data_IF_084657708497
#
_entry.id   IF_084657708497
#
_cell.length_a   1.000
_cell.length_b   1.000
_cell.length_c   1.000
_cell.angle_alpha   90.00
_cell.angle_beta   90.00
_cell.angle_gamma   90.00
#
_symmetry.space_group_name_H-M   'P 1'
#
loop_
_entity.id
_entity.type
_entity.pdbx_description
1 polymer ?
#
# COMPACT_ATOMS: atom_id res chain seq x y z
N UNK A 1 -6.78 11.58 19.27
CA UNK A 1 -6.59 10.47 18.46
C UNK A 1 -6.11 11.73 17.68
N UNK A 2 -5.27 10.90 16.80
CA UNK A 2 -4.26 11.57 15.51
C UNK A 2 -5.09 11.22 14.20
N UNK A 3 -5.76 10.11 14.17
CA UNK A 3 -6.49 9.79 12.74
C UNK A 3 -7.99 10.35 12.96
N UNK A 4 -9.13 10.61 12.19
CA UNK A 4 -10.06 11.56 11.42
C UNK A 4 -10.74 10.46 11.28
N UNK A 5 -11.84 9.36 11.61
CA UNK A 5 -12.65 8.47 10.72
C UNK A 5 -13.08 8.43 9.43
N UNK A 6 -13.38 9.94 9.31
CA UNK A 6 -13.85 9.72 7.76
C UNK A 6 -12.78 9.85 6.69
N UNK A 7 -11.60 10.49 6.85
CA UNK A 7 -10.18 10.71 6.74
C UNK A 7 -9.75 9.20 6.31
N UNK A 8 -9.60 8.10 7.06
CA UNK A 8 -9.26 7.38 7.30
C UNK A 8 -10.81 6.02 6.09
N UNK A 9 -11.52 6.25 6.39
CA UNK A 9 -12.76 5.51 5.16
C UNK A 9 -12.51 5.67 3.81
N UNK A 10 -12.74 7.22 3.62
CA UNK A 10 -12.10 7.33 2.24
C UNK A 10 -10.44 7.08 2.06
N UNK A 11 -9.55 6.48 2.20
CA UNK A 11 -8.69 6.53 1.89
C UNK A 11 -8.17 5.24 1.66
N UNK A 12 -8.86 4.09 2.71
CA UNK A 12 -9.21 2.81 2.14
C UNK A 12 -10.09 2.78 1.15
N UNK A 13 -11.31 3.30 1.37
CA UNK A 13 -11.85 2.87 -0.27
C UNK A 13 -11.14 3.34 -1.12
N UNK A 14 -10.57 4.45 -1.21
CA UNK A 14 -10.13 4.89 -2.94
C UNK A 14 -8.27 3.79 -3.14
N UNK A 15 -7.83 3.56 -1.56
CA UNK A 15 -7.15 2.19 -2.12
C UNK A 15 -7.55 1.17 -2.25
N UNK A 16 -8.49 0.47 -1.89
CA UNK A 16 -9.37 -0.77 -2.83
C UNK A 16 -9.25 -0.20 -3.99
N UNK A 17 -10.09 0.64 -4.25
CA UNK A 17 -10.44 0.79 -5.87
C UNK A 17 -8.90 0.97 -6.80
N UNK A 18 -7.91 1.80 -6.22
CA UNK A 18 -6.31 1.90 -7.04
C UNK A 18 -6.12 0.72 -7.12
N UNK A 19 -6.23 -0.32 -6.40
CA UNK A 19 -5.50 -1.27 -6.64
C UNK A 19 -6.09 -2.22 -7.37
N UNK A 20 -7.74 -2.33 -7.62
CA UNK A 20 -8.29 -2.86 -8.47
C UNK A 20 -8.52 -2.44 -9.48
N UNK A 21 -8.33 -0.91 -9.87
CA UNK A 21 -8.33 -0.52 -11.39
C UNK A 21 -6.80 -0.67 -11.59
N UNK A 22 -5.68 -0.78 -10.98
CA UNK A 22 -4.56 -1.26 -11.48
C UNK A 22 -3.96 -2.38 -11.71
N UNK A 23 -4.92 -3.87 -11.35
CA UNK A 23 -5.44 -5.34 -11.49
C UNK A 23 -6.33 -5.17 -13.09
N UNK A 24 -7.51 -3.76 -12.82
CA UNK A 24 -8.05 -4.43 -14.33
C UNK A 24 -6.91 -3.69 -15.37
N UNK A 25 -6.04 -2.52 -15.41
CA UNK A 25 -5.74 -2.03 -16.45
C UNK A 25 -4.23 -2.93 -16.70
N UNK A 26 -3.92 -4.11 -15.78
CA UNK A 26 -3.08 -5.33 -15.76
C UNK A 26 -3.69 -6.21 -17.05
N UNK A 27 -5.35 -6.62 -16.65
CA UNK A 27 -5.59 -7.52 -17.62
C UNK A 27 -5.71 -6.97 -18.92
N UNK A 28 -5.98 -5.64 -19.02
CA UNK A 28 -6.16 -4.93 -20.49
C UNK A 28 -4.95 -4.93 -21.19
N UNK A 29 -3.53 -4.99 -20.59
CA UNK A 29 -2.10 -5.07 -21.29
C UNK A 29 -2.25 -6.56 -21.61
N UNK A 30 -2.53 -7.64 -20.88
CA UNK A 30 -2.37 -8.83 -20.70
C UNK A 30 -3.60 -9.24 -22.22
N UNK A 31 -4.74 -8.72 -22.11
CA UNK A 31 -5.74 -8.77 -23.41
C UNK A 31 -5.33 -8.17 -24.70
N UNK A 32 -4.13 -7.01 -24.93
CA UNK A 32 -3.83 -6.79 -25.97
C UNK A 32 -4.88 -5.52 -26.11
N UNK A 33 -5.48 -4.98 -25.28
CA UNK A 33 -6.33 -3.93 -25.43
C UNK A 33 -5.84 -2.52 -24.69
N UNK A 34 -4.69 -2.52 -23.94
CA UNK A 34 -4.08 -1.41 -23.88
C UNK A 34 -2.82 -1.83 -24.43
N UNK A 35 -2.05 -0.69 -25.07
CA UNK A 35 -0.48 -0.38 -24.90
C UNK A 35 0.55 -0.27 -23.80
N UNK A 36 1.84 -0.91 -23.81
CA UNK A 36 1.86 -0.43 -22.50
C UNK A 36 2.62 0.49 -21.76
N UNK A 37 2.83 1.55 -23.37
CA UNK A 37 3.16 3.40 -23.32
C UNK A 37 2.42 3.78 -22.85
N UNK A 38 0.46 3.56 -22.85
CA UNK A 38 -0.40 4.30 -21.83
C UNK A 38 -0.58 4.25 -20.71
N UNK A 39 0.43 2.66 -20.17
CA UNK A 39 0.89 2.75 -18.39
C UNK A 39 2.20 3.50 -17.88
N UNK A 40 3.09 3.61 -18.87
CA UNK A 40 4.22 4.45 -18.64
C UNK A 40 3.72 5.86 -18.47
N UNK A 41 2.67 6.48 -19.08
CA UNK A 41 2.16 7.66 -19.21
C UNK A 41 1.36 8.06 -17.85
N UNK A 42 1.09 7.05 -17.19
CA UNK A 42 0.20 7.25 -15.68
C UNK A 42 1.33 7.63 -14.59
N UNK A 43 2.80 6.89 -15.04
CA UNK A 43 3.90 7.11 -14.18
C UNK A 43 4.61 8.10 -13.89
N UNK A 44 4.79 8.59 -15.13
CA UNK A 44 5.34 9.92 -15.13
C UNK A 44 5.00 11.43 -14.85
N UNK A 45 3.27 11.45 -15.07
CA UNK A 45 2.60 12.60 -14.78
C UNK A 45 0.94 12.49 -14.20
N UNK A 46 1.32 13.17 -12.82
CA UNK A 46 0.15 12.61 -12.37
C UNK A 46 -1.27 13.24 -12.87
N UNK A 47 -1.16 14.76 -13.36
CA UNK A 47 -1.77 14.85 -14.70
C UNK A 47 -2.56 14.07 -15.43
N UNK A 48 -1.78 13.18 -16.07
CA UNK A 48 -1.60 12.04 -17.57
C UNK A 48 -2.70 11.39 -16.37
N UNK A 49 -2.64 10.64 -15.61
CA UNK A 49 -3.64 9.60 -14.39
C UNK A 49 -5.00 10.63 -14.38
N UNK A 50 -5.03 11.56 -14.15
CA UNK A 50 -6.43 12.42 -13.59
C UNK A 50 -6.89 12.57 -15.43
N UNK A 51 -6.33 13.19 -16.44
CA UNK A 51 -6.82 13.09 -17.25
C UNK A 51 -7.86 11.90 -18.28
N UNK A 52 -6.76 10.86 -17.99
CA UNK A 52 -7.62 9.71 -18.69
C UNK A 52 -8.78 9.24 -17.63
N UNK A 53 -8.63 9.07 -16.36
CA UNK A 53 -9.83 8.77 -15.32
C UNK A 53 -11.02 9.47 -15.80
N UNK A 54 -10.60 10.69 -15.91
CA UNK A 54 -12.13 12.00 -16.50
C UNK A 54 -12.10 11.17 -17.82
N UNK A 55 -11.53 11.16 -18.83
CA UNK A 55 -12.08 10.47 -20.31
C UNK A 55 -12.77 9.69 -20.39
N UNK A 56 -11.82 8.41 -19.29
CA UNK A 56 -12.88 7.12 -19.50
C UNK A 56 -13.12 6.66 -18.16
N UNK A 57 -13.97 7.81 -17.57
CA UNK A 57 -14.92 7.41 -15.96
C UNK A 57 -15.91 6.91 -16.40
N UNK A 58 -16.48 6.63 -17.84
CA UNK A 58 -18.14 6.47 -17.92
C UNK A 58 -18.15 4.75 -18.42
N UNK A 59 -16.52 4.23 -18.56
CA UNK A 59 -16.26 3.14 -18.95
C UNK A 59 -15.50 2.26 -17.45
N UNK A 60 -15.23 3.20 -16.68
CA UNK A 60 -14.52 2.32 -15.88
C UNK A 60 -16.08 1.34 -15.44
N UNK A 61 -15.54 -0.16 -14.88
CA UNK A 61 -16.10 -0.65 -13.72
C UNK A 61 -16.54 0.07 -12.03
N UNK A 62 -17.91 -0.29 -12.19
CA UNK A 62 -18.13 0.38 -10.83
C UNK A 62 -17.28 -0.04 -9.88
N UNK A 63 -16.54 -1.27 -9.65
CA UNK A 63 -15.46 -1.58 -8.43
C UNK A 63 -14.33 -0.62 -8.42
N UNK A 64 -13.67 0.28 -9.71
CA UNK A 64 -13.20 0.86 -9.45
C UNK A 64 -12.87 1.78 -10.22
N UNK A 65 -14.24 2.67 -10.20
CA UNK A 65 -14.77 3.98 -10.32
C UNK A 65 -14.74 4.74 -9.03
N UNK A 66 -13.93 5.60 -9.06
CA UNK A 66 -13.82 6.46 -7.43
C UNK A 66 -15.23 7.58 -7.39
N UNK A 67 -15.72 8.12 -6.28
CA UNK A 67 -16.29 9.30 -6.64
C UNK A 67 -15.96 10.30 -7.18
N UNK A 68 -16.88 11.37 -8.16
CA UNK A 68 -16.56 12.72 -8.64
C UNK A 68 -15.76 13.60 -7.93
N UNK A 69 -16.10 13.57 -6.84
CA UNK A 69 -15.28 14.86 -5.90
C UNK A 69 -13.77 13.85 -5.70
N UNK A 70 -13.93 12.74 -5.80
CA UNK A 70 -12.55 11.64 -5.41
C UNK A 70 -11.40 11.44 -6.28
N UNK A 71 -11.89 12.32 -7.96
CA UNK A 71 -11.05 11.76 -9.15
C UNK A 71 -9.32 11.77 -8.84
N UNK A 72 -9.50 13.26 -8.48
CA UNK A 72 -8.09 13.97 -7.79
C UNK A 72 -7.45 13.06 -6.76
N UNK A 73 -7.69 12.79 -5.98
CA UNK A 73 -7.00 12.43 -4.79
C UNK A 73 -6.69 10.53 -5.12
N UNK A 74 -7.00 9.95 -5.98
CA UNK A 74 -8.05 8.47 -6.82
C UNK A 74 -6.56 8.34 -7.77
N UNK A 75 -6.05 9.47 -8.59
CA UNK A 75 -5.55 9.97 -9.71
C UNK A 75 -4.25 10.04 -9.09
N UNK A 76 -3.99 10.82 -7.42
CA UNK A 76 -2.47 10.89 -7.07
C UNK A 76 -2.28 9.35 -6.32
N UNK A 77 -3.02 8.91 -5.79
CA UNK A 77 -2.58 7.39 -4.99
C UNK A 77 -2.47 6.27 -6.12
N UNK A 78 -3.22 6.55 -7.39
CA UNK A 78 -3.03 5.74 -8.24
C UNK A 78 -1.45 6.25 -9.03
N UNK A 79 -1.10 7.12 -9.28
CA UNK A 79 0.03 7.20 -9.69
C UNK A 79 1.19 7.27 -8.90
N UNK A 80 1.23 6.80 -7.87
CA UNK A 80 1.67 6.60 -6.62
C UNK A 80 2.40 4.90 -6.66
N UNK A 81 1.34 4.01 -7.05
CA UNK A 81 1.51 2.47 -7.32
C UNK A 81 2.97 2.19 -8.43
N UNK A 82 2.76 3.18 -9.14
CA UNK A 82 4.35 2.86 -10.09
C UNK A 82 4.98 3.18 -9.55
N UNK A 83 5.41 4.16 -8.65
CA UNK A 83 6.73 4.90 -8.61
C UNK A 83 6.90 4.11 -7.10
N UNK A 84 6.11 3.47 -6.32
CA UNK A 84 6.51 3.23 -4.68
C UNK A 84 6.20 1.30 -4.57
N UNK A 85 5.22 1.00 -5.43
CA UNK A 85 4.97 0.06 -5.50
C UNK A 85 5.04 -1.34 -6.43
N UNK A 86 5.28 -0.92 -7.87
CA UNK A 86 5.31 -1.66 -8.58
C UNK A 86 6.71 -1.29 -9.46
N UNK A 87 6.86 -1.93 -9.94
CA UNK A 87 7.92 -2.05 -11.37
C UNK A 87 7.06 -2.24 -12.70
N UNK A 88 6.46 -1.30 -13.88
CA UNK A 88 6.38 -2.06 -15.19
C UNK A 88 7.36 -2.71 -15.55
N UNK A 89 7.09 -4.05 -16.07
CA UNK A 89 7.50 -4.45 -17.43
C UNK A 89 7.02 -4.62 -18.44
N UNK A 90 7.50 -4.00 -19.89
CA UNK A 90 6.97 -4.17 -20.96
C UNK A 90 6.97 -5.44 -21.61
N UNK A 91 8.38 -6.46 -21.26
CA UNK A 91 8.38 -7.14 -21.56
C UNK A 91 8.52 -8.48 -20.67
N UNK A 92 7.45 -8.99 -19.34
CA UNK A 92 7.17 -9.80 -18.63
C UNK A 92 8.30 -11.16 -19.09
N UNK A 93 7.56 -11.75 -20.13
CA UNK A 93 7.79 -12.91 -20.57
C UNK A 93 6.91 -14.12 -20.28
N UNK A 94 7.08 -15.27 -20.50
CA UNK A 94 6.32 -16.34 -19.97
C UNK A 94 7.10 -16.83 -18.23
N UNK A 95 6.31 -17.57 -17.79
CA UNK A 95 7.06 -18.60 -16.76
C UNK A 95 6.03 -19.80 -16.74
N UNK A 96 5.93 -20.62 -16.21
CA UNK A 96 6.14 -22.32 -16.18
C UNK A 96 4.47 -21.74 -14.91
N UNK A 97 3.88 -23.02 -15.50
CA UNK A 97 2.19 -22.71 -14.03
C UNK A 97 2.24 -24.07 -14.32
N UNK A 98 1.55 -24.49 -13.27
CA UNK A 98 1.22 -25.91 -12.71
C UNK A 98 0.14 -25.79 -11.79
N UNK A 99 -0.51 -26.14 -11.76
CA UNK A 99 -1.95 -26.05 -10.88
C UNK A 99 -1.31 -26.86 -9.78
N UNK A 100 -1.45 -25.95 -8.54
CA UNK A 100 -1.21 -26.14 -6.73
C UNK A 100 0.51 -26.80 -7.11
N UNK A 101 1.48 -26.03 -8.06
CA UNK A 101 2.59 -26.67 -7.73
C UNK A 101 3.53 -27.56 -7.56
N UNK A 102 2.66 -28.60 -8.00
CA UNK A 102 2.70 -30.29 -7.38
C UNK A 102 3.27 -31.38 -9.00
N UNK A 103 3.24 -30.84 -9.81
CA UNK A 103 4.34 -31.55 -10.90
C UNK A 103 4.47 -30.50 -12.23
N UNK A 104 5.49 -30.55 -12.88
CA UNK A 104 6.30 -29.82 -13.59
C UNK A 104 6.17 -30.29 -14.96
N UNK A 105 5.86 -31.38 -15.20
CA UNK A 105 6.14 -32.59 -16.58
C UNK A 105 5.41 -31.55 -17.67
N UNK A 106 5.85 -31.80 -18.98
CA UNK A 106 5.01 -30.99 -20.00
C UNK A 106 3.63 -31.34 -20.30
N UNK A 107 2.87 -32.48 -19.51
CA UNK A 107 1.32 -32.62 -19.39
C UNK A 107 1.00 -31.61 -18.35
N UNK A 108 1.13 -31.76 -17.25
CA UNK A 108 0.34 -30.59 -15.93
C UNK A 108 0.62 -29.54 -15.95
N UNK A 109 2.25 -28.90 -16.55
CA UNK A 109 2.44 -27.73 -16.99
C UNK A 109 2.49 -27.08 -18.01
N UNK A 110 2.14 -25.71 -18.37
CA UNK A 110 2.53 -24.82 -19.41
C UNK A 110 2.28 -23.45 -19.23
N UNK A 111 3.42 -22.77 -20.43
CA UNK A 111 3.77 -21.28 -20.25
C UNK A 111 2.48 -20.57 -20.12
N UNK A 112 2.31 -19.43 -18.92
CA UNK A 112 1.36 -18.50 -19.24
C UNK A 112 2.14 -17.10 -18.42
N UNK A 113 1.93 -16.03 -19.85
CA UNK A 113 1.97 -15.00 -19.33
C UNK A 113 2.65 -14.35 -18.42
N UNK A 114 3.37 -13.51 -17.91
CA UNK A 114 4.28 -13.22 -16.34
C UNK A 114 3.23 -11.85 -16.32
N UNK A 115 3.05 -10.77 -14.89
CA UNK A 115 2.31 -9.95 -14.67
C UNK A 115 3.58 -8.62 -15.88
N UNK A 116 2.93 -7.91 -16.44
CA UNK A 116 3.45 -7.02 -16.52
C UNK A 116 3.93 -5.95 -14.97
N UNK A 117 3.06 -6.33 -13.84
CA UNK A 117 3.62 -5.12 -12.85
C UNK A 117 4.55 -6.51 -12.07
N UNK A 118 5.62 -6.19 -11.42
CA UNK A 118 6.35 -6.00 -10.57
C UNK A 118 6.56 -5.70 -9.19
N UNK A 119 6.65 -6.62 -8.23
CA UNK A 119 6.56 -5.39 -7.18
C UNK A 119 8.16 -5.06 -6.56
N UNK A 120 8.08 -3.81 -6.22
CA UNK A 120 9.83 -3.84 -6.18
C UNK A 120 10.45 -4.08 -5.17
N UNK A 121 11.28 -4.20 -5.81
CA UNK A 121 12.43 -4.76 -4.67
C UNK A 121 12.59 -3.78 -2.83
N UNK A 122 12.03 -4.10 -2.03
CA UNK A 122 12.30 -3.29 -0.74
C UNK A 122 13.84 -3.71 -0.34
N UNK A 123 14.66 -2.37 -0.31
CA UNK A 123 16.21 -2.74 0.43
C UNK A 123 16.06 -2.04 1.72
N UNK A 124 17.27 -2.55 2.15
CA UNK A 124 17.82 -1.96 3.52
C UNK A 124 16.97 -0.79 4.01
N UNK A 125 17.48 -0.10 2.94
CA UNK A 125 17.20 1.47 2.89
C UNK A 125 16.03 2.19 3.69
N UNK A 126 14.76 1.51 2.83
CA UNK A 126 13.13 1.25 2.30
C UNK A 126 12.79 0.93 4.14
N UNK A 127 13.21 0.28 4.51
CA UNK A 127 13.05 -0.62 5.78
C UNK A 127 13.62 0.32 6.75
N UNK A 128 14.94 0.72 6.75
CA UNK A 128 14.94 2.15 7.69
C UNK A 128 14.15 3.34 7.50
N UNK A 129 13.27 3.52 6.77
CA UNK A 129 12.58 4.39 5.86
C UNK A 129 11.07 4.15 6.75
N UNK A 130 10.42 2.97 6.52
CA UNK A 130 9.90 2.39 6.87
C UNK A 130 9.98 2.73 8.74
N UNK A 131 11.00 2.17 9.63
CA UNK A 131 10.99 2.47 11.14
C UNK A 131 11.04 3.61 11.32
N UNK A 132 11.72 5.15 10.59
CA UNK A 132 11.33 5.87 10.88
C UNK A 132 9.77 6.70 11.30
N UNK A 133 9.28 6.04 9.82
CA UNK A 133 7.85 6.57 10.10
C UNK A 133 7.32 6.32 10.87
N UNK A 134 7.38 4.70 11.58
CA UNK A 134 7.14 4.00 12.89
C UNK A 134 7.07 4.94 13.95
N UNK A 135 8.20 5.14 13.96
CA UNK A 135 8.83 6.20 15.31
C UNK A 135 8.22 7.13 15.12
N UNK A 136 8.39 8.45 13.96
CA UNK A 136 7.78 9.25 13.76
C UNK A 136 6.23 9.55 14.85
N UNK A 137 5.42 8.24 14.04
CA UNK A 137 4.03 8.30 14.06
C UNK A 137 3.75 7.42 15.79
N UNK A 138 4.53 7.22 16.54
CA UNK A 138 4.48 7.23 17.87
C UNK A 138 4.77 8.43 18.99
N UNK A 139 5.42 9.25 18.40
CA UNK A 139 6.04 10.63 18.96
C UNK A 139 4.51 11.38 18.52
N UNK A 140 3.80 11.33 17.20
CA UNK A 140 2.65 11.68 17.16
C UNK A 140 1.85 11.60 18.30
N UNK A 141 1.37 10.39 18.27
CA UNK A 141 0.12 9.54 19.40
C UNK A 141 0.74 10.30 20.94
N UNK A 142 2.11 10.39 21.15
CA UNK A 142 2.34 11.22 22.72
C UNK A 142 2.37 12.43 22.70
N UNK A 143 2.25 13.30 21.52
CA UNK A 143 2.63 14.48 21.44
C UNK A 143 0.55 14.69 21.32
N UNK A 144 -0.26 14.18 20.91
CA UNK A 144 -1.66 14.66 21.07
C UNK A 144 -2.07 13.84 22.72
N UNK A 145 -1.33 13.13 23.25
CA UNK A 145 -1.46 12.79 24.47
C UNK A 145 -1.59 13.75 25.44
N UNK A 146 -0.24 14.86 25.27
CA UNK A 146 0.75 15.61 25.85
C UNK A 146 1.52 14.71 26.93
N UNK A 147 1.78 13.58 26.42
CA UNK A 147 2.99 13.06 26.92
C UNK A 147 4.33 13.60 26.00
N UNK A 148 5.56 13.40 26.79
CA UNK A 148 6.99 13.56 26.21
C UNK A 148 7.22 12.30 26.37
N UNK A 149 7.74 11.23 25.35
CA UNK A 149 8.41 10.59 25.64
C UNK A 149 10.01 10.28 25.02
N UNK A 150 11.26 10.07 25.85
CA UNK A 150 12.08 10.29 25.29
C UNK A 150 12.38 9.52 24.16
N UNK A 151 13.19 9.44 23.45
CA UNK A 151 13.90 8.66 22.35
C UNK A 151 13.86 7.02 22.54
N UNK A 152 14.54 6.75 23.88
CA UNK A 152 14.65 5.05 23.98
C UNK A 152 13.69 4.57 24.64
N UNK A 153 12.36 4.76 24.99
CA UNK A 153 11.15 4.54 25.51
C UNK A 153 10.43 4.34 23.88
N UNK A 154 10.93 5.42 22.62
CA UNK A 154 10.24 5.09 21.62
C UNK A 154 11.11 3.94 20.93
N UNK A 155 12.41 4.21 20.63
CA UNK A 155 12.70 2.49 20.53
C UNK A 155 12.63 1.00 20.64
N UNK A 156 12.29 1.35 22.38
CA UNK A 156 11.82 0.23 23.26
C UNK A 156 9.83 -0.14 22.70
N UNK A 157 9.18 0.93 22.19
CA UNK A 157 7.98 0.70 21.60
C UNK A 157 8.30 0.17 20.18
N UNK A 158 8.73 0.54 19.46
CA UNK A 158 8.94 0.50 18.14
C UNK A 158 9.94 -1.17 17.96
N UNK A 159 10.55 -1.61 19.00
CA UNK A 159 11.43 -3.00 18.83
C UNK A 159 10.29 -3.95 19.26
N UNK A 160 9.47 -3.49 19.98
CA UNK A 160 8.41 -4.56 20.64
C UNK A 160 7.51 -4.93 19.23
N UNK A 161 7.70 -6.81 19.49
CA UNK A 161 7.02 -7.91 18.17
C UNK A 161 5.33 -7.41 18.02
N UNK A 162 5.28 -7.05 19.37
CA UNK A 162 3.10 -7.13 19.48
C UNK A 162 3.00 -6.12 18.63
N UNK A 163 3.54 -4.81 18.57
CA UNK A 163 3.58 -3.29 18.09
C UNK A 163 3.96 -3.54 16.94
N UNK A 164 4.90 -4.46 16.40
CA UNK A 164 4.99 -4.23 14.65
C UNK A 164 3.73 -4.54 13.80
N UNK A 165 2.61 -4.69 13.82
CA UNK A 165 1.86 -4.91 13.00
C UNK A 165 0.53 -3.62 13.12
N UNK A 166 0.32 -2.95 14.36
CA UNK A 166 -0.52 -1.95 14.86
C UNK A 166 0.46 -0.33 14.28
N UNK A 167 2.01 -0.55 14.69
CA UNK A 167 2.73 0.62 14.13
C UNK A 167 2.62 0.86 12.86
N UNK A 168 3.01 -0.75 11.90
CA UNK A 168 2.47 -1.07 10.29
C UNK A 168 1.33 -0.18 9.65
N UNK A 169 0.45 -0.69 10.39
CA UNK A 169 -0.88 -0.37 10.22
C UNK A 169 -1.16 1.22 10.23
N UNK A 170 -0.65 2.18 11.54
CA UNK A 170 -0.52 3.76 11.49
C UNK A 170 0.24 3.96 10.36
N UNK A 171 1.58 3.58 10.28
CA UNK A 171 2.71 4.53 9.60
C UNK A 171 2.35 4.03 8.01
N UNK A 172 1.38 3.03 7.80
CA UNK A 172 0.86 3.47 6.60
C UNK A 172 -0.61 3.80 6.32
N UNK A 173 -1.16 4.14 7.19
CA UNK A 173 -2.30 5.19 7.44
C UNK A 173 -1.75 6.49 7.05
N UNK A 174 -0.94 6.99 7.87
CA UNK A 174 -0.23 7.92 7.67
C UNK A 174 0.49 8.04 5.64
N UNK A 175 1.26 7.24 5.20
CA UNK A 175 1.57 7.23 3.92
C UNK A 175 0.50 7.82 2.99
N UNK A 176 -0.16 6.41 3.29
CA UNK A 176 -1.94 6.31 2.54
C UNK A 176 -2.41 8.34 1.95
N UNK A 177 -2.56 8.43 3.42
CA UNK A 177 -3.27 10.17 3.64
C UNK A 177 -2.41 11.32 2.80
N UNK A 178 -1.03 10.82 2.91
CA UNK A 178 -0.32 11.35 1.84
C UNK A 178 0.06 10.77 0.29
N UNK A 179 -0.20 10.08 0.30
CA UNK A 179 -0.29 9.48 -1.37
C UNK A 179 -1.78 9.91 -1.87
N UNK A 180 -2.43 10.15 -1.41
CA UNK A 180 -3.73 11.47 -1.40
C UNK A 180 -3.40 12.94 -2.15
N UNK A 181 -2.50 12.99 -1.44
CA UNK A 181 -2.07 14.52 -1.95
C UNK A 181 -1.01 14.42 -2.90
N UNK A 182 -0.64 13.28 -3.48
CA UNK A 182 0.43 12.56 -4.58
C UNK A 182 1.95 12.93 -3.50
N UNK A 183 2.10 12.97 -2.85
CA UNK A 183 3.21 12.60 -1.85
C UNK A 183 4.05 11.30 -1.93
N UNK A 184 4.87 10.38 -2.26
CA UNK A 184 4.98 9.22 -1.85
C UNK A 184 6.32 9.06 -1.39
N UNK A 185 6.19 7.71 -0.67
CA UNK A 185 7.66 7.33 0.37
C UNK A 185 8.69 6.26 -0.14
N UNK A 186 8.28 6.05 -1.87
CA UNK A 186 8.48 4.89 -2.51
C UNK A 186 8.47 3.71 -1.98
N UNK A 187 9.29 2.82 -2.18
CA UNK A 187 9.19 1.16 -1.57
C UNK A 187 9.22 1.18 -0.20
N UNK A 188 9.41 2.37 0.90
CA UNK A 188 8.96 2.44 2.06
C UNK A 188 7.38 2.25 2.28
N UNK A 189 6.28 2.51 1.57
CA UNK A 189 5.53 2.40 1.41
C UNK A 189 4.99 0.27 1.13
N UNK A 190 5.67 -0.15 0.55
CA UNK A 190 5.61 -1.42 0.71
C UNK A 190 6.18 -1.97 1.58
N UNK A 191 7.40 -1.53 2.32
CA UNK A 191 7.90 -2.10 3.88
C UNK A 191 6.87 -2.04 4.82
N UNK A 192 6.17 -0.88 5.03
CA UNK A 192 5.06 -0.87 5.89
C UNK A 192 4.18 -1.65 5.43
N UNK A 193 3.43 -1.95 4.07
CA UNK A 193 2.35 -2.79 4.20
C UNK A 193 2.88 -4.59 4.36
N UNK A 194 3.80 -4.60 4.36
CA UNK A 194 4.36 -5.76 4.70
C UNK A 194 4.53 -6.21 6.02
N UNK A 195 4.47 -4.99 6.77
CA UNK A 195 4.50 -5.35 8.56
C UNK A 195 3.56 -5.62 9.01
N UNK A 196 2.38 -5.74 8.42
CA UNK A 196 0.95 -6.10 8.84
C UNK A 196 0.27 -7.06 7.98
N UNK A 197 0.62 -7.29 6.50
CA UNK A 197 -0.18 -7.90 5.52
C UNK A 197 0.25 -8.97 5.03
N UNK A 198 1.69 -9.46 5.67
CA UNK A 198 2.29 -10.69 5.51
C UNK A 198 2.51 -11.29 7.05
N UNK A 199 2.87 -12.83 6.70
CA UNK A 199 3.19 -13.67 8.27
C UNK A 199 4.17 -13.13 8.37
N UNK A 200 4.44 -13.62 9.94
CA UNK A 200 6.12 -13.78 10.17
C UNK A 200 7.23 -14.78 9.11
N UNK A 201 6.85 -15.65 8.63
CA UNK A 201 7.13 -16.40 7.74
C UNK A 201 7.57 -15.75 6.56
N UNK A 202 7.24 -14.35 6.36
CA UNK A 202 7.38 -13.92 4.88
C UNK A 202 6.39 -14.38 4.07
N UNK A 203 4.81 -14.80 4.17
CA UNK A 203 3.86 -14.65 3.32
C UNK A 203 3.09 -13.60 2.77
N UNK A 204 2.48 -13.63 2.03
CA UNK A 204 1.24 -13.03 2.31
C UNK A 204 0.02 -13.27 2.90
N UNK A 205 -0.50 -12.37 4.02
CA UNK A 205 -1.90 -13.39 4.54
C UNK A 205 -2.74 -13.42 3.61
N UNK A 206 -3.52 -14.80 4.00
CA UNK A 206 -4.42 -15.07 2.79
C UNK A 206 -5.82 -14.26 2.71
N UNK A 207 -6.17 -13.87 1.92
CA UNK A 207 -7.73 -13.19 1.95
C UNK A 207 -7.49 -11.78 2.93
N UNK A 208 -6.55 -11.06 3.10
CA UNK A 208 -6.19 -10.05 3.71
C UNK A 208 -6.72 -8.71 3.31
N UNK A 209 -7.64 -7.74 3.95
CA UNK A 209 -8.26 -6.71 3.32
C UNK A 209 -8.21 -5.72 4.80
N UNK A 210 -7.45 -4.65 3.93
CA UNK A 210 -7.20 -3.93 4.74
C UNK A 210 -8.54 -2.35 5.19
N UNK A 211 -8.82 -3.01 6.47
CA UNK A 211 -10.00 -1.90 7.46
C UNK A 211 -9.88 -0.60 7.47
N UNK A 212 -10.31 0.16 8.30
CA UNK A 212 -10.60 1.21 8.67
C UNK A 212 -10.45 0.76 10.47
N UNK A 213 -11.18 -0.04 10.87
CA UNK A 213 -11.24 -0.53 11.92
C UNK A 213 -9.75 -0.65 12.59
N UNK A 214 -9.33 -1.81 11.56
CA UNK A 214 -7.91 -2.39 12.45
C UNK A 214 -7.26 -1.09 12.45
N UNK A 215 -7.28 0.34 11.61
CA UNK A 215 -5.80 0.94 11.61
C UNK A 215 -6.43 2.30 13.15
N UNK A 216 -7.95 2.04 13.33
CA UNK A 216 -7.93 2.78 14.41
C UNK A 216 -7.72 2.05 15.69
N UNK A 217 -8.09 0.81 15.95
CA UNK A 217 -7.67 -0.19 16.93
C UNK A 217 -6.28 -0.33 16.82
N UNK A 218 -5.52 -0.44 15.77
CA UNK A 218 -4.05 -0.16 15.87
C UNK A 218 -3.73 1.26 16.71
N UNK A 219 -4.42 2.61 16.05
CA UNK A 219 -3.78 3.77 17.01
C UNK A 219 -4.28 3.72 18.25
N UNK A 220 -5.39 3.54 18.66
CA UNK A 220 -5.70 2.78 20.36
C UNK A 220 -4.65 2.31 21.11
N UNK A 221 -4.11 1.26 20.74
CA UNK A 221 -2.94 -0.03 20.97
C UNK A 221 -1.92 0.79 21.07
N UNK A 222 -1.27 1.35 20.18
CA UNK A 222 -0.71 2.85 20.40
C UNK A 222 -0.46 3.35 21.63
N UNK A 223 -1.65 4.23 21.47
CA UNK A 223 -2.01 4.98 22.62
C UNK A 223 -2.11 4.70 23.97
N UNK A 224 -2.49 3.36 24.21
CA UNK A 224 -2.24 2.91 25.14
C UNK A 224 -1.08 2.60 25.70
N UNK A 225 -0.13 1.88 25.25
CA UNK A 225 1.25 1.67 25.16
C UNK A 225 2.28 3.10 25.21
N UNK A 226 1.59 3.90 24.48
CA UNK A 226 2.55 5.08 25.52
C UNK A 226 2.19 5.76 26.66
N UNK A 227 0.92 5.47 26.98
CA UNK A 227 0.20 5.89 28.07
C UNK A 227 0.69 4.91 29.52
N UNK A 228 0.89 3.61 29.03
CA UNK A 228 1.93 2.65 30.45
C UNK A 228 3.61 3.14 30.26
N UNK A 229 4.15 3.05 29.11
CA UNK A 229 5.63 4.09 29.27
C UNK A 229 5.86 5.57 29.82
N UNK A 230 4.95 6.29 29.71
CA UNK A 230 5.03 7.21 30.92
C UNK A 230 4.69 7.43 32.10
N UNK A 231 4.49 6.08 32.78
CA UNK A 231 3.99 5.89 34.06
C UNK A 231 5.39 5.09 34.93
N UNK A 232 6.16 4.55 34.56
CA UNK A 232 7.16 3.63 34.60
C UNK A 232 8.68 4.76 35.23
#
# INVERSE_FOLDING_TARGET
>A
MVFNRIDIERAVVLQAKGYSFLRWLEKGLQSARLAPNELHAFGSLEQSARAWVEQHYASLPSDVQPAREDVEAFSHLFSTYLRSTFDLDPNPGKRLYSPDAHCFCPICSWLVQRSYLRPKKVQPADKRRALRMMKHFVLRVAEAQKQSLPDDEVDTIVGDPDMREPLGLCAYAVDLLERLEGRTSGAASLALWRSFAWTATGSPKQGFVLATNDILDAEQRIADRCARSSRE
#
